data_IF_568053939823
#
_entry.id   IF_568053939823
#
_cell.length_a   1.000
_cell.length_b   1.000
_cell.length_c   1.000
_cell.angle_alpha   90.00
_cell.angle_beta   90.00
_cell.angle_gamma   90.00
#
_symmetry.space_group_name_H-M   'P 1'
#
loop_
_entity.id
_entity.type
_entity.pdbx_description
1 polymer ?
#
# COMPACT_ATOMS: atom_id res chain seq x y z
N UNK A 1 3.87 4.05 25.34
CA UNK A 1 3.50 4.88 24.24
C UNK A 1 2.90 6.32 24.52
N UNK A 2 3.29 7.20 23.88
CA UNK A 2 2.96 8.65 24.46
C UNK A 2 1.53 9.09 23.98
N UNK A 3 0.59 7.82 23.95
CA UNK A 3 -0.88 8.39 23.56
C UNK A 3 -1.12 8.97 22.08
N UNK A 4 0.21 8.94 21.24
CA UNK A 4 -0.21 10.16 19.67
C UNK A 4 1.09 9.32 18.96
N UNK A 5 0.35 8.98 17.65
CA UNK A 5 0.83 8.76 16.49
C UNK A 5 1.02 9.50 15.77
N UNK A 6 1.85 9.64 14.58
CA UNK A 6 2.41 11.12 13.66
C UNK A 6 2.25 10.06 11.98
N UNK A 7 1.19 10.65 11.36
CA UNK A 7 1.59 9.72 9.90
C UNK A 7 1.70 10.31 8.97
N UNK A 8 3.22 10.77 8.14
CA UNK A 8 3.03 11.55 6.95
C UNK A 8 2.27 11.45 6.18
N UNK A 9 1.68 11.83 5.18
CA UNK A 9 0.64 11.67 4.20
C UNK A 9 0.93 12.51 2.84
N UNK A 10 1.09 12.40 1.62
CA UNK A 10 0.54 12.68 0.54
C UNK A 10 -0.92 13.26 0.03
N UNK A 11 -1.82 12.64 0.51
CA UNK A 11 -3.11 13.67 0.52
C UNK A 11 -3.61 14.51 1.04
N UNK A 12 -3.76 15.53 0.12
CA UNK A 12 -4.24 17.15 0.45
C UNK A 12 -4.92 17.46 1.96
N UNK A 13 -6.02 16.93 1.22
CA UNK A 13 -7.36 17.26 2.55
C UNK A 13 -8.14 15.98 2.62
N UNK A 14 -8.47 15.50 3.22
CA UNK A 14 -9.75 14.58 4.00
C UNK A 14 -11.29 15.35 3.72
N UNK A 15 -12.24 14.02 3.79
CA UNK A 15 -13.89 14.45 3.92
C UNK A 15 -14.27 13.72 4.64
N UNK A 16 -15.71 13.32 4.29
CA UNK A 16 -16.17 12.35 4.83
C UNK A 16 -16.10 11.13 4.26
N UNK A 17 -15.37 10.49 4.18
CA UNK A 17 -15.09 9.27 3.17
C UNK A 17 -14.44 8.45 4.26
N UNK A 18 -14.09 8.85 5.58
CA UNK A 18 -13.21 7.76 6.34
C UNK A 18 -11.47 7.47 6.11
N UNK A 19 -11.38 8.10 4.55
CA UNK A 19 -9.74 7.87 4.04
C UNK A 19 -8.57 8.11 5.38
N UNK A 20 -9.03 8.84 5.96
CA UNK A 20 -8.23 9.08 7.21
C UNK A 20 -7.87 7.99 8.34
N UNK A 21 -9.00 7.08 8.43
CA UNK A 21 -8.69 6.04 9.19
C UNK A 21 -8.28 4.90 8.67
N UNK A 22 -7.58 4.56 8.05
CA UNK A 22 -6.95 3.63 6.94
C UNK A 22 -5.49 3.74 6.73
N UNK A 23 -4.82 3.02 7.04
CA UNK A 23 -3.10 3.23 6.33
C UNK A 23 -2.95 3.28 4.85
N UNK A 24 -3.73 2.13 3.94
CA UNK A 24 -4.39 1.79 2.50
C UNK A 24 -4.75 3.56 1.67
N UNK A 25 -4.94 4.30 2.89
CA UNK A 25 -5.80 5.88 1.65
C UNK A 25 -5.05 6.57 2.45
N UNK A 26 -3.74 6.72 2.68
CA UNK A 26 -2.74 7.71 3.10
C UNK A 26 -3.22 7.90 5.08
N UNK A 27 -4.05 7.33 5.57
CA UNK A 27 -4.52 7.45 7.02
C UNK A 27 -3.86 6.94 7.46
N UNK A 28 -4.41 6.11 8.97
CA UNK A 28 -3.86 5.66 10.05
C UNK A 28 -4.94 4.89 10.59
N UNK A 29 -4.59 3.87 10.44
CA UNK A 29 -5.64 2.65 11.26
C UNK A 29 -5.93 3.00 12.40
N UNK A 30 -7.36 2.83 13.11
CA UNK A 30 -7.77 3.11 14.80
C UNK A 30 -6.92 2.11 15.51
N UNK A 31 -6.87 2.27 16.36
CA UNK A 31 -6.62 1.50 17.79
C UNK A 31 -7.73 0.81 17.93
N UNK A 32 -7.51 -0.38 18.94
CA UNK A 32 -8.76 -1.05 19.29
C UNK A 32 -9.77 0.04 19.90
N UNK A 33 -10.92 -0.03 19.25
CA UNK A 33 -12.01 1.01 19.71
C UNK A 33 -12.74 0.32 20.61
N UNK A 34 -12.71 -0.68 21.22
CA UNK A 34 -13.59 -1.39 22.38
C UNK A 34 -12.50 -0.47 23.73
N UNK A 35 -11.31 -0.39 23.34
CA UNK A 35 -10.36 0.48 24.56
C UNK A 35 -9.76 2.11 24.55
N UNK A 36 -10.09 2.27 23.32
CA UNK A 36 -9.39 3.89 22.80
C UNK A 36 -10.40 4.21 22.10
N UNK A 37 -11.12 5.45 22.29
CA UNK A 37 -11.14 6.72 21.86
C UNK A 37 -10.49 6.82 20.79
N UNK A 38 -10.75 6.63 19.43
CA UNK A 38 -9.90 7.51 18.24
C UNK A 38 -10.16 8.70 18.06
N UNK A 39 -9.41 9.66 17.87
CA UNK A 39 -9.13 11.00 17.29
C UNK A 39 -8.75 11.06 16.45
N UNK A 40 -8.65 11.33 14.97
CA UNK A 40 -8.07 11.61 13.89
C UNK A 40 -7.65 13.04 13.28
N UNK A 41 -6.66 13.34 13.60
CA UNK A 41 -6.37 15.28 13.66
C UNK A 41 -5.73 15.18 12.06
N UNK A 42 -6.30 15.84 11.10
CA UNK A 42 -6.23 16.02 9.73
C UNK A 42 -6.91 16.83 8.77
N UNK A 43 -6.15 17.47 7.81
CA UNK A 43 -6.66 18.75 6.87
C UNK A 43 -7.91 18.38 6.56
N UNK A 44 -9.21 19.27 6.94
CA UNK A 44 -10.53 18.81 6.45
C UNK A 44 -10.72 19.70 5.54
N UNK A 45 -11.77 19.35 4.45
CA UNK A 45 -12.14 19.73 3.17
C UNK A 45 -13.61 20.16 3.06
N UNK A 46 -13.69 21.26 2.24
CA UNK A 46 -15.32 21.16 2.54
C UNK A 46 -15.97 22.16 3.56
N UNK A 47 -15.40 22.67 4.25
CA UNK A 47 -15.71 23.29 4.75
C UNK A 47 -16.31 22.71 6.48
N UNK A 48 -15.75 21.68 6.94
CA UNK A 48 -15.73 20.75 7.33
C UNK A 48 -14.98 20.81 8.75
N UNK A 49 -15.65 20.87 10.22
CA UNK A 49 -14.52 20.96 11.15
C UNK A 49 -14.52 19.89 11.96
N UNK A 50 -15.16 18.95 11.75
CA UNK A 50 -14.87 17.32 12.42
C UNK A 50 -16.68 16.56 12.31
N UNK A 51 -16.02 15.23 12.49
CA UNK A 51 -17.66 14.46 12.54
C UNK A 51 -17.51 13.77 13.75
N UNK A 52 -18.00 12.67 14.15
CA UNK A 52 -18.26 11.38 14.81
C UNK A 52 -19.48 10.78 14.10
N UNK A 53 -19.58 9.50 15.06
CA UNK A 53 -20.34 8.62 14.84
C UNK A 53 -20.95 8.06 15.70
N UNK A 54 -22.29 8.44 16.51
CA UNK A 54 -23.30 7.95 17.20
C UNK A 54 -23.09 5.77 17.74
N UNK A 55 -22.99 5.76 18.63
CA UNK A 55 -22.68 4.15 19.23
C UNK A 55 -23.62 3.51 18.09
N UNK A 56 -23.04 2.62 17.55
CA UNK A 56 -23.81 1.43 16.44
C UNK A 56 -24.22 2.05 14.85
N UNK A 57 -23.67 3.32 15.09
CA UNK A 57 -24.22 3.56 13.84
C UNK A 57 -22.87 3.79 12.35
N UNK A 58 -22.13 2.99 12.65
CA UNK A 58 -20.78 2.67 11.99
C UNK A 58 -19.76 1.20 12.37
N UNK A 59 -18.93 1.39 11.63
CA UNK A 59 -18.06 -0.39 12.12
C UNK A 59 -16.87 0.23 13.04
N UNK A 60 -16.94 -0.77 13.42
CA UNK A 60 -15.94 -1.14 14.48
C UNK A 60 -14.56 -0.27 14.10
N UNK A 61 -13.96 -0.52 13.03
CA UNK A 61 -12.58 0.23 12.33
C UNK A 61 -12.80 1.84 12.11
N UNK A 62 -13.93 2.34 11.78
CA UNK A 62 -14.32 3.55 11.27
C UNK A 62 -14.65 4.44 12.81
N UNK A 63 -15.08 4.16 13.90
CA UNK A 63 -15.60 4.41 15.06
C UNK A 63 -14.49 5.49 15.87
N UNK A 64 -14.87 6.80 16.21
CA UNK A 64 -14.26 7.24 16.81
C UNK A 64 -14.64 8.87 16.20
N UNK A 65 -13.67 9.74 16.78
CA UNK A 65 -13.88 11.12 16.05
C UNK A 65 -12.75 11.84 15.30
N UNK A 66 -12.98 13.07 14.12
CA UNK A 66 -12.37 13.36 13.30
C UNK A 66 -12.38 14.86 13.49
N UNK A 67 -11.05 15.52 13.52
CA UNK A 67 -10.62 16.51 13.92
C UNK A 67 -10.31 17.60 12.73
N UNK A 68 -10.48 18.79 12.54
CA UNK A 68 -9.63 19.71 11.25
C UNK A 68 -8.55 19.81 12.19
N UNK A 69 -7.54 20.14 12.09
CA UNK A 69 -5.70 20.30 12.87
C UNK A 69 -6.08 21.57 13.30
N UNK A 70 -6.84 22.31 12.40
CA UNK A 70 -7.08 24.21 12.55
C UNK A 70 -8.22 24.84 13.76
N UNK A 71 -8.91 23.71 14.35
CA UNK A 71 -9.92 23.84 14.89
C UNK A 71 -9.43 23.24 16.47
N UNK A 72 -8.24 22.66 16.90
CA UNK A 72 -7.33 22.30 17.96
C UNK A 72 -7.27 24.12 18.98
N UNK A 73 -7.19 24.15 19.98
CA UNK A 73 -6.60 25.16 20.74
C UNK A 73 -5.46 25.47 20.42
N UNK A 74 -5.15 27.14 20.13
CA UNK A 74 -4.40 27.62 19.48
C UNK A 74 -3.93 27.35 18.00
N UNK A 75 -5.29 26.62 17.13
CA UNK A 75 -5.14 26.69 15.99
C UNK A 75 -5.89 27.84 15.04
N UNK A 76 -5.39 27.71 13.76
CA UNK A 76 -5.53 29.11 12.90
C UNK A 76 -7.06 29.35 12.10
N UNK A 77 -7.98 28.14 12.59
CA UNK A 77 -9.34 27.82 12.55
C UNK A 77 -10.51 29.37 13.16
N UNK A 78 -9.88 30.21 13.60
CA UNK A 78 -10.88 30.96 13.84
C UNK A 78 -12.22 31.34 13.57
N UNK A 79 -13.47 31.39 14.23
CA UNK A 79 -13.63 31.31 15.74
C UNK A 79 -14.12 29.83 16.37
N UNK A 80 -13.38 28.83 15.66
CA UNK A 80 -13.20 27.70 16.21
C UNK A 80 -12.15 27.05 16.72
N UNK A 81 -11.12 27.87 17.14
CA UNK A 81 -9.65 27.50 17.09
C UNK A 81 -9.63 27.36 19.38
N UNK A 82 -10.95 27.03 20.04
CA UNK A 82 -10.63 26.86 21.63
C UNK A 82 -10.93 25.47 21.92
N UNK A 83 -10.88 24.32 20.87
CA UNK A 83 -11.67 23.00 20.82
C UNK A 83 -12.75 22.37 21.28
N UNK A 84 -13.65 23.25 20.94
CA UNK A 84 -14.63 23.09 21.49
C UNK A 84 -15.36 22.27 20.12
N UNK A 85 -15.42 22.17 18.96
CA UNK A 85 -15.13 21.26 18.18
C UNK A 85 -15.37 20.00 18.81
N UNK A 86 -13.76 19.90 18.96
CA UNK A 86 -13.90 18.19 19.96
C UNK A 86 -14.80 17.96 21.16
N UNK A 87 -15.13 18.82 21.86
CA UNK A 87 -16.07 18.54 22.84
C UNK A 87 -17.09 18.32 21.56
N UNK A 88 -18.07 19.24 21.16
CA UNK A 88 -19.04 18.82 19.93
C UNK A 88 -19.16 17.48 19.36
N UNK A 89 -18.21 17.18 18.82
CA UNK A 89 -17.82 15.88 18.21
C UNK A 89 -17.85 14.52 19.21
N UNK A 90 -17.28 14.67 20.42
CA UNK A 90 -17.52 13.27 21.36
C UNK A 90 -18.81 13.45 22.53
N UNK A 91 -19.72 14.79 22.44
CA UNK A 91 -20.64 14.56 22.56
C UNK A 91 -21.71 13.88 21.52
N UNK A 92 -21.21 13.64 20.09
CA UNK A 92 -21.42 12.77 19.42
C UNK A 92 -21.66 11.43 19.51
N UNK A 93 -20.37 11.24 19.82
CA UNK A 93 -19.96 9.57 20.31
C UNK A 93 -20.21 8.97 21.70
N UNK A 94 -20.75 9.72 22.13
CA UNK A 94 -21.35 9.78 23.68
C UNK A 94 -23.12 9.80 23.11
N UNK A 95 -23.32 9.50 21.97
CA UNK A 95 -24.75 9.62 21.74
C UNK A 95 -25.79 10.88 21.88
N UNK A 96 -24.94 11.89 21.81
CA UNK A 96 -26.04 13.06 21.75
C UNK A 96 -26.20 13.44 20.56
N UNK A 97 -27.62 14.05 20.17
CA UNK A 97 -27.85 14.91 19.35
C UNK A 97 -27.33 16.51 19.76
N UNK A 98 -28.05 16.82 18.05
CA UNK A 98 -28.25 18.53 17.91
C UNK A 98 -28.91 18.50 18.80
N UNK A 99 -28.77 19.57 19.48
CA UNK A 99 -30.06 20.56 19.70
C UNK A 99 -31.39 20.88 19.63
N UNK A 100 -31.19 20.85 18.23
CA UNK A 100 -32.42 21.72 17.06
C UNK A 100 -33.09 20.05 16.79
N UNK A 101 -32.70 18.90 17.19
CA UNK A 101 -33.46 17.50 16.91
C UNK A 101 -32.08 16.94 15.75
N UNK A 102 -33.30 16.12 15.13
CA UNK A 102 -32.81 15.22 14.12
C UNK A 102 -32.41 16.42 12.72
N UNK A 103 -31.96 15.92 11.21
CA UNK A 103 -31.33 16.94 10.67
C UNK A 103 -31.60 18.17 10.52
N UNK A 104 -31.67 19.23 9.50
CA UNK A 104 -31.64 20.59 9.81
C UNK A 104 -32.38 21.35 10.03
N UNK A 105 -33.01 20.64 11.35
CA UNK A 105 -33.88 21.58 12.07
C UNK A 105 -35.44 22.01 11.06
N UNK A 106 -35.97 22.87 11.86
CA UNK A 106 -37.30 23.30 10.70
C UNK A 106 -38.58 22.53 11.42
N UNK A 107 -38.75 21.84 12.47
CA UNK A 107 -39.48 20.84 12.84
C UNK A 107 -39.74 21.06 14.30
N UNK A 108 -39.22 21.29 14.76
CA UNK A 108 -39.35 21.65 16.66
C UNK A 108 -39.10 20.14 17.27
N UNK A 109 -38.47 19.15 16.96
CA UNK A 109 -37.85 17.95 17.47
C UNK A 109 -36.96 17.82 18.56
N UNK A 110 -37.23 16.95 18.94
CA UNK A 110 -36.21 16.79 20.23
C UNK A 110 -35.48 16.22 19.92
N UNK A 111 -33.98 16.02 20.60
CA UNK A 111 -32.87 15.73 20.79
C UNK A 111 -32.91 14.70 21.81
N UNK A 112 -33.81 13.98 22.35
CA UNK A 112 -34.20 12.96 22.74
C UNK A 112 -33.62 13.56 24.71
N UNK A 113 -33.23 14.88 25.13
CA UNK A 113 -33.03 15.33 26.13
C UNK A 113 -34.06 16.14 26.57
N UNK A 114 -34.20 16.02 27.79
CA UNK A 114 -36.10 16.64 28.27
C UNK A 114 -34.99 18.19 28.86
N UNK A 115 -34.17 18.32 29.48
CA UNK A 115 -33.67 20.21 29.70
C UNK A 115 -33.16 20.51 29.06
N UNK A 116 -33.01 20.38 28.17
CA UNK A 116 -32.50 21.17 26.46
C UNK A 116 -33.73 21.59 25.79
N UNK A 117 -34.45 22.84 25.89
CA UNK A 117 -35.46 23.49 25.40
C UNK A 117 -35.40 23.04 24.09
N UNK A 118 -36.66 22.50 23.37
CA UNK A 118 -37.00 22.61 21.87
C UNK A 118 -36.87 23.90 21.39
N UNK A 119 -35.79 23.51 19.95
CA UNK A 119 -35.06 24.15 18.98
C UNK A 119 -35.69 24.07 18.15
N UNK A 120 -35.86 25.12 17.14
CA UNK A 120 -35.95 25.33 15.48
C UNK A 120 -34.75 24.79 14.51
N UNK A 121 -34.27 25.64 14.62
CA UNK A 121 -32.32 25.64 13.81
C UNK A 121 -31.68 25.55 14.17
N UNK A 122 -30.22 25.42 14.13
CA UNK A 122 -28.87 26.07 14.60
C UNK A 122 -29.12 27.19 15.40
N UNK A 123 -28.47 27.59 15.80
CA UNK A 123 -27.63 28.78 16.18
C UNK A 123 -25.99 29.13 15.84
N UNK A 124 -25.77 30.14 15.31
CA UNK A 124 -24.57 30.53 14.73
C UNK A 124 -23.98 31.55 15.61
N UNK A 125 -22.89 31.92 15.29
CA UNK A 125 -21.87 33.27 15.94
C UNK A 125 -22.17 33.54 17.45
N UNK A 126 -22.53 34.36 18.04
CA UNK A 126 -22.70 34.70 19.36
C UNK A 126 -23.96 35.28 19.82
N UNK A 127 -24.90 34.00 19.62
CA UNK A 127 -26.33 35.06 20.01
C UNK A 127 -26.36 35.50 21.20
N UNK A 128 -27.53 36.82 21.05
CA UNK A 128 -27.40 37.17 22.54
C UNK A 128 -28.81 36.67 23.40
N UNK A 129 -29.03 36.59 24.38
CA UNK A 129 -29.84 35.97 25.11
C UNK A 129 -31.23 36.62 25.67
N UNK A 130 -32.52 36.63 25.67
CA UNK A 130 -32.80 35.06 24.96
C UNK A 130 -32.92 35.68 23.57
N UNK A 131 -32.60 33.93 23.05
CA UNK A 131 -33.48 33.94 21.57
C UNK A 131 -34.06 33.04 21.30
N UNK A 132 -35.35 32.96 21.65
CA UNK A 132 -36.62 31.92 21.67
C UNK A 132 -36.81 31.77 20.42
N UNK A 133 -37.06 30.09 20.62
CA UNK A 133 -37.89 29.06 19.34
C UNK A 133 -38.76 28.07 19.82
N UNK A 134 -39.80 27.75 18.72
CA UNK A 134 -40.56 26.55 19.14
C UNK A 134 -41.33 26.44 20.60
N UNK A 135 -41.80 27.80 20.91
CA UNK A 135 -42.75 28.44 22.24
C UNK A 135 -41.24 27.84 23.69
N UNK A 136 -40.60 28.12 23.22
CA UNK A 136 -39.35 27.88 24.55
C UNK A 136 -38.98 29.34 25.04
N UNK A 137 -38.93 29.96 25.86
CA UNK A 137 -38.40 30.96 27.08
C UNK A 137 -36.75 31.26 26.34
N UNK A 138 -36.28 30.66 25.08
CA UNK A 138 -34.85 30.88 25.10
C UNK A 138 -34.19 29.70 24.55
N UNK A 139 -33.83 29.67 23.07
CA UNK A 139 -32.86 28.43 22.72
C UNK A 139 -31.92 28.30 23.73
N UNK A 140 -31.06 27.14 24.10
CA UNK A 140 -29.70 26.92 24.83
C UNK A 140 -28.78 27.04 23.57
N UNK A 141 -28.84 27.92 23.09
CA UNK A 141 -27.67 28.14 22.06
C UNK A 141 -26.04 28.00 22.45
N UNK A 142 -25.64 28.38 23.89
CA UNK A 142 -24.77 28.18 24.65
C UNK A 142 -23.97 26.59 24.71
N UNK A 143 -24.89 25.50 24.46
CA UNK A 143 -25.05 24.18 24.33
C UNK A 143 -24.04 23.81 23.66
N UNK A 144 -23.16 23.12 24.26
CA UNK A 144 -21.72 22.02 23.10
C UNK A 144 -22.61 21.39 22.33
N UNK A 145 -24.05 20.91 21.71
CA UNK A 145 -24.47 20.60 20.42
C UNK A 145 -25.09 21.76 20.16
N UNK A 146 -25.24 22.61 20.12
CA UNK A 146 -25.65 23.67 18.93
C UNK A 146 -24.28 24.11 18.39
N UNK A 147 -24.28 25.08 17.15
CA UNK A 147 -23.38 25.42 16.04
C UNK A 147 -22.85 26.84 16.22
N UNK A 148 -23.19 27.45 17.27
CA UNK A 148 -22.28 28.57 17.73
C UNK A 148 -20.63 28.73 18.03
N UNK A 149 -20.13 29.65 17.81
CA UNK A 149 -18.82 29.87 18.15
C UNK A 149 -17.90 29.38 19.03
N UNK A 150 -16.72 28.57 19.21
CA UNK A 150 -16.68 28.27 20.42
C UNK A 150 -16.50 29.10 21.83
N UNK A 151 -16.33 30.19 21.75
CA UNK A 151 -16.09 31.16 22.31
C UNK A 151 -17.57 31.49 23.36
N UNK A 152 -18.60 30.87 22.92
CA UNK A 152 -20.15 31.29 22.95
C UNK A 152 -20.80 30.07 23.49
N UNK A 153 -19.83 28.54 23.43
CA UNK A 153 -20.72 27.23 24.21
C UNK A 153 -19.87 26.82 25.13
N UNK A 154 -20.91 26.53 26.55
CA UNK A 154 -19.42 26.28 27.59
C UNK A 154 -20.44 25.32 28.50
N UNK A 155 -21.23 24.67 28.11
CA UNK A 155 -22.35 23.50 28.71
C UNK A 155 -22.93 22.40 27.96
N UNK A 156 -23.11 21.40 28.62
CA UNK A 156 -23.84 20.43 28.82
C UNK A 156 -25.21 20.40 29.67
N UNK A 157 -26.01 20.05 29.63
CA UNK A 157 -27.38 19.69 30.54
C UNK A 157 -26.71 18.15 31.68
N UNK A 158 -27.95 18.58 32.31
CA UNK A 158 -27.83 17.25 33.25
C UNK A 158 -28.29 15.95 32.60
N UNK A 159 -29.22 16.12 31.96
CA UNK A 159 -29.99 15.00 31.05
C UNK A 159 -28.77 14.82 29.99
N UNK A 160 -28.08 15.37 29.05
CA UNK A 160 -27.05 15.85 28.21
C UNK A 160 -25.67 14.47 28.94
N UNK A 161 -25.12 14.69 30.33
CA UNK A 161 -24.67 13.45 31.19
C UNK A 161 -25.09 12.32 30.99
N UNK A 162 -26.31 12.16 31.54
CA UNK A 162 -27.08 10.98 31.66
C UNK A 162 -27.44 10.27 30.68
N UNK A 163 -27.30 10.79 29.41
CA UNK A 163 -27.66 9.85 28.07
C UNK A 163 -26.25 9.56 28.23
N UNK A 164 -25.04 10.43 28.00
CA UNK A 164 -23.62 10.01 27.94
C UNK A 164 -23.47 8.90 28.54
N UNK A 165 -23.74 8.98 30.22
CA UNK A 165 -23.18 7.68 30.97
C UNK A 165 -24.10 6.41 30.83
N UNK A 166 -25.78 6.31 30.08
CA UNK A 166 -25.74 5.38 29.31
C UNK A 166 -25.03 4.79 28.27
N UNK A 167 -24.92 5.64 27.36
CA UNK A 167 -24.33 5.30 26.01
C UNK A 167 -22.52 4.86 26.73
N UNK A 168 -22.01 4.89 27.77
CA UNK A 168 -20.60 4.30 27.95
C UNK A 168 -20.99 3.21 27.93
N UNK A 169 -22.21 2.98 29.49
CA UNK A 169 -22.81 1.51 30.00
C UNK A 169 -22.68 0.46 28.91
N UNK A 170 -23.98 1.06 27.96
CA UNK A 170 -24.63 0.32 26.73
C UNK A 170 -23.59 -0.48 25.66
N UNK A 171 -22.77 0.70 25.05
CA UNK A 171 -22.29 0.59 24.15
C UNK A 171 -20.68 0.39 23.79
N UNK A 172 -20.14 1.13 24.91
CA UNK A 172 -18.48 1.70 25.37
C UNK A 172 -18.04 1.12 26.37
N UNK A 173 -18.48 -0.35 27.03
CA UNK A 173 -18.42 -0.04 28.67
C UNK A 173 -16.84 -0.89 28.31
N UNK A 174 -15.94 -1.10 27.36
CA UNK A 174 -14.45 -1.86 27.27
C UNK A 174 -14.00 -0.48 27.43
N UNK A 175 -14.62 0.76 27.33
CA UNK A 175 -13.62 1.97 27.84
C UNK A 175 -13.54 1.89 29.45
N UNK A 176 -14.06 1.95 30.09
CA UNK A 176 -14.20 1.38 31.66
C UNK A 176 -13.09 0.66 32.22
N UNK A 177 -12.84 -0.32 31.24
CA UNK A 177 -11.41 -1.12 31.78
C UNK A 177 -10.87 -1.21 31.23
N UNK A 178 -10.44 -0.73 30.15
CA UNK A 178 -9.50 0.31 29.09
C UNK A 178 -7.42 0.23 30.51
N UNK A 179 -6.71 -0.62 30.60
CA UNK A 179 -5.24 -0.18 30.56
C UNK A 179 -4.39 0.74 29.92
N UNK A 180 -5.08 1.86 29.03
CA UNK A 180 -4.28 2.63 27.97
C UNK A 180 -4.01 3.71 28.94
N UNK A 181 -4.44 4.16 30.17
CA UNK A 181 -4.16 4.92 31.29
C UNK A 181 -2.94 4.33 32.68
N UNK A 182 -2.79 3.17 31.91
CA UNK A 182 -2.32 2.51 33.38
C UNK A 182 -0.38 2.87 32.53
N UNK A 183 0.74 3.00 33.44
CA UNK A 183 1.90 3.32 33.13
C UNK A 183 2.49 1.48 32.75
N UNK A 184 2.71 1.27 31.36
CA UNK A 184 3.16 0.33 31.20
C UNK A 184 4.46 -0.15 31.96
N UNK A 185 4.34 -0.75 33.21
CA UNK A 185 5.00 -1.58 34.03
C UNK A 185 6.47 -2.50 32.98
N UNK A 186 7.69 -1.55 32.47
CA UNK A 186 8.19 -2.58 31.60
C UNK A 186 9.07 -3.57 32.53
N UNK A 187 9.17 -5.05 32.98
CA UNK A 187 10.22 -5.82 33.45
C UNK A 187 11.50 -5.15 32.85
N UNK A 188 12.28 -6.43 33.77
CA UNK A 188 13.47 -6.25 34.38
C UNK A 188 14.60 -6.21 32.86
N UNK A 189 14.19 -7.23 32.01
CA UNK A 189 14.66 -7.62 30.64
C UNK A 189 13.78 -8.49 29.96
N UNK A 190 13.31 -7.84 28.81
CA UNK A 190 12.49 -7.95 27.49
C UNK A 190 13.08 -7.85 26.35
N UNK A 191 13.30 -9.41 25.54
CA UNK A 191 14.13 -8.77 24.26
C UNK A 191 12.61 -9.12 23.36
N UNK A 192 12.56 -8.41 22.57
CA UNK A 192 11.36 -8.69 21.20
C UNK A 192 11.97 -8.52 19.56
N UNK A 193 11.45 -9.83 19.35
CA UNK A 193 11.45 -9.28 18.10
C UNK A 193 10.38 -8.59 16.99
N UNK A 194 10.68 -7.41 16.69
CA UNK A 194 9.60 -6.66 16.01
C UNK A 194 9.52 -6.66 14.36
N UNK A 195 10.69 -6.97 13.85
CA UNK A 195 10.12 -7.52 12.32
C UNK A 195 11.66 -8.12 11.85
N UNK A 196 11.20 -8.77 10.52
CA UNK A 196 11.91 -9.27 9.63
C UNK A 196 11.88 -8.14 8.39
N UNK A 197 13.38 -7.24 8.06
CA UNK A 197 13.58 -6.65 7.39
C UNK A 197 14.07 -7.18 5.66
N UNK A 198 14.77 -8.61 6.13
CA UNK A 198 15.28 -9.36 4.85
C UNK A 198 15.05 -10.88 5.31
N UNK A 199 14.29 -11.56 4.51
CA UNK A 199 14.00 -11.50 3.10
C UNK A 199 12.53 -10.44 2.98
N UNK A 200 12.63 -9.82 2.34
CA UNK A 200 11.69 -8.76 1.73
C UNK A 200 10.99 -9.63 0.94
N UNK A 201 9.38 -9.51 0.23
CA UNK A 201 8.21 -10.08 -0.67
C UNK A 201 9.08 -11.21 -1.42
N UNK A 202 9.86 -10.50 -2.03
CA UNK A 202 10.65 -11.36 -3.37
C UNK A 202 11.94 -10.97 -3.18
N UNK A 203 12.89 -12.15 -3.06
CA UNK A 203 14.63 -11.63 -3.11
C UNK A 203 15.31 -12.92 -4.71
N UNK A 204 16.56 -12.50 -4.94
CA UNK A 204 17.11 -13.60 -5.72
C UNK A 204 17.50 -14.92 -4.78
N UNK A 205 17.34 -16.20 -5.59
CA UNK A 205 17.86 -17.16 -4.87
C UNK A 205 19.64 -17.35 -5.29
N UNK A 206 19.99 -17.80 -4.05
CA UNK A 206 21.17 -18.21 -3.60
C UNK A 206 21.36 -17.68 -2.31
N UNK A 207 22.55 -16.88 -2.07
CA UNK A 207 23.00 -16.60 -0.72
C UNK A 207 21.93 -15.34 -0.53
N UNK A 208 21.01 -15.49 0.46
CA UNK A 208 20.36 -14.86 1.67
C UNK A 208 20.99 -14.63 2.64
N UNK A 209 21.52 -13.01 3.40
CA UNK A 209 21.56 -13.32 4.51
C UNK A 209 20.45 -12.09 5.28
N UNK A 210 19.26 -12.85 6.32
CA UNK A 210 18.43 -12.08 6.84
C UNK A 210 19.04 -10.68 7.74
N UNK A 211 17.83 -10.19 7.43
CA UNK A 211 18.07 -9.04 8.41
C UNK A 211 16.74 -8.97 9.44
N UNK A 212 16.93 -8.24 10.29
CA UNK A 212 16.04 -8.18 11.46
C UNK A 212 15.83 -7.27 12.59
N UNK A 213 15.09 -6.91 13.14
CA UNK A 213 14.77 -5.95 13.97
C UNK A 213 14.53 -6.63 15.49
N UNK A 214 15.07 -6.24 16.63
CA UNK A 214 15.17 -6.05 17.73
C UNK A 214 14.59 -5.13 18.30
N UNK A 215 14.15 -5.20 19.73
CA UNK A 215 13.08 -4.07 20.67
C UNK A 215 14.08 -4.50 22.10
N UNK A 216 14.82 -3.59 23.11
CA UNK A 216 14.37 -3.55 23.84
C UNK A 216 12.68 -3.14 24.84
N UNK A 217 12.28 -4.18 25.13
CA UNK A 217 11.19 -4.02 25.57
C UNK A 217 11.02 -4.47 27.61
N UNK A 218 12.30 -4.02 27.78
CA UNK A 218 12.73 -3.64 28.87
C UNK A 218 12.64 -2.75 29.86
N UNK A 219 13.64 -2.67 31.00
CA UNK A 219 14.09 -1.47 31.87
C UNK A 219 15.37 -1.01 31.48
N UNK A 220 16.49 -2.60 31.89
CA UNK A 220 17.61 -2.78 31.69
C UNK A 220 18.54 -2.74 30.28
N UNK A 221 19.52 -2.19 29.87
CA UNK A 221 19.92 -2.34 28.94
C UNK A 221 20.34 -3.73 28.35
N UNK A 222 20.07 -4.33 27.45
CA UNK A 222 20.32 -5.75 27.00
C UNK A 222 21.33 -6.11 26.21
N UNK A 223 22.33 -6.77 26.40
CA UNK A 223 24.22 -6.19 26.03
C UNK A 223 24.58 -8.10 24.91
N UNK A 224 23.49 -8.84 25.49
CA UNK A 224 23.48 -10.31 24.54
C UNK A 224 21.99 -10.59 24.34
N UNK A 225 21.90 -11.67 22.96
CA UNK A 225 20.54 -11.74 22.92
C UNK A 225 21.22 -13.18 21.97
N UNK A 226 20.27 -14.66 22.20
CA UNK A 226 20.71 -15.20 20.64
C UNK A 226 19.26 -15.07 19.83
N UNK A 227 19.66 -15.06 18.37
CA UNK A 227 19.10 -14.76 17.17
C UNK A 227 18.78 -16.35 16.57
N UNK A 228 17.61 -16.84 16.28
CA UNK A 228 17.74 -18.24 15.69
C UNK A 228 17.03 -17.93 14.38
N UNK A 229 17.17 -18.42 13.40
CA UNK A 229 16.45 -18.41 12.35
C UNK A 229 16.56 -20.17 11.54
N UNK A 230 15.38 -20.39 10.97
CA UNK A 230 15.17 -21.47 10.05
C UNK A 230 13.84 -21.15 8.58
N UNK A 231 14.57 -21.76 7.28
CA UNK A 231 13.60 -21.61 6.04
C UNK A 231 13.02 -23.04 6.11
N UNK A 232 11.86 -22.72 5.48
CA UNK A 232 10.93 -23.81 5.53
C UNK A 232 11.02 -24.92 6.33
N UNK A 233 10.99 -24.67 8.07
CA UNK A 233 11.07 -25.71 8.81
C UNK A 233 12.70 -26.37 8.73
N UNK A 234 13.09 -26.30 8.16
CA UNK A 234 14.69 -26.88 7.88
C UNK A 234 15.34 -26.37 9.51
N UNK A 235 17.41 -26.61 9.09
CA UNK A 235 17.70 -26.51 10.17
C UNK A 235 17.84 -25.14 10.58
N UNK A 236 17.56 -25.44 11.77
CA UNK A 236 17.75 -23.44 12.41
C UNK A 236 19.49 -22.88 12.66
N UNK A 237 19.81 -21.73 12.04
CA UNK A 237 20.81 -21.27 12.24
C UNK A 237 20.77 -20.48 13.21
N UNK A 238 21.50 -20.26 14.25
CA UNK A 238 21.62 -19.74 15.46
C UNK A 238 23.04 -18.59 15.37
N UNK A 239 22.51 -17.57 15.83
CA UNK A 239 23.65 -16.40 15.60
C UNK A 239 23.47 -15.83 17.22
N UNK A 240 24.67 -15.41 18.05
CA UNK A 240 24.60 -14.69 18.73
C UNK A 240 24.89 -13.13 18.85
N UNK A 241 24.11 -12.52 19.16
CA UNK A 241 24.09 -10.31 19.03
C UNK A 241 24.49 -10.27 20.51
N UNK A 242 25.55 -9.42 20.32
CA UNK A 242 26.15 -8.95 21.49
C UNK A 242 26.21 -7.18 21.07
N UNK A 243 25.69 -6.24 22.15
CA UNK A 243 25.50 -5.08 21.90
C UNK A 243 25.58 -4.37 22.90
N UNK A 244 24.92 -3.05 22.65
CA UNK A 244 24.28 -2.45 23.75
C UNK A 244 22.88 -1.42 23.63
N UNK A 245 22.05 -2.53 23.62
CA UNK A 245 20.39 -2.20 23.59
C UNK A 245 19.88 -1.20 24.78
N UNK A 246 19.99 0.21 24.97
CA UNK A 246 18.91 0.91 25.80
C UNK A 246 17.34 0.62 25.86
N UNK A 247 16.60 0.81 27.06
CA UNK A 247 15.44 0.27 27.07
C UNK A 247 14.60 1.04 26.25
N UNK A 248 13.66 0.71 25.68
CA UNK A 248 12.73 0.48 24.28
C UNK A 248 13.62 0.72 23.51
N UNK A 249 14.79 0.96 23.08
CA UNK A 249 15.73 1.21 21.72
C UNK A 249 15.45 0.19 20.58
N UNK A 250 15.66 0.21 19.81
CA UNK A 250 15.77 -1.08 18.88
C UNK A 250 17.20 -1.04 17.79
N UNK A 251 17.67 -2.52 17.70
CA UNK A 251 18.65 -2.47 16.82
C UNK A 251 18.33 -3.39 15.41
N UNK A 252 18.95 -3.26 14.42
CA UNK A 252 18.64 -4.29 13.01
C UNK A 252 19.92 -4.52 13.26
N UNK A 253 20.06 -6.38 12.97
CA UNK A 253 20.61 -7.33 13.60
C UNK A 253 21.03 -7.94 11.74
N UNK A 254 21.85 -8.24 11.49
CA UNK A 254 22.23 -9.14 10.13
C UNK A 254 22.50 -10.42 11.04
N UNK A 255 22.29 -11.55 9.95
CA UNK A 255 22.43 -13.02 10.48
C UNK A 255 23.17 -13.33 9.43
N UNK A 256 23.96 -14.43 9.92
CA UNK A 256 24.92 -15.49 9.08
C UNK A 256 23.57 -15.77 7.68
N UNK A 257 24.64 -15.64 6.70
CA UNK A 257 24.30 -16.13 5.26
C UNK A 257 23.56 -17.67 5.04
N UNK A 258 22.40 -17.84 4.04
CA UNK A 258 22.44 -19.06 4.10
C UNK A 258 22.03 -18.97 2.65
N UNK A 259 22.11 -20.33 1.84
CA UNK A 259 21.24 -20.60 0.26
C UNK A 259 20.00 -20.93 0.39
N UNK A 260 19.14 -20.25 -0.90
CA UNK A 260 17.84 -20.84 -1.00
C UNK A 260 17.58 -20.48 -2.68
N UNK A 261 17.00 -21.58 -2.46
CA UNK A 261 16.13 -22.18 -4.26
C UNK A 261 15.74 -20.98 -4.81
N UNK A 262 15.62 -21.28 -5.82
CA UNK A 262 13.94 -20.55 -6.47
C UNK A 262 12.82 -21.08 -5.94
N UNK A 263 11.96 -20.20 -6.34
CA UNK A 263 10.53 -20.68 -5.21
C UNK A 263 10.22 -20.06 -4.39
N UNK A 264 9.07 -20.24 -3.23
CA UNK A 264 8.22 -19.68 -2.62
C UNK A 264 8.36 -20.40 -1.05
N UNK A 265 9.26 -19.44 -0.27
CA UNK A 265 10.03 -19.70 0.81
C UNK A 265 9.38 -19.37 2.47
N UNK A 266 8.87 -19.88 3.65
CA UNK A 266 8.93 -18.89 4.28
C UNK A 266 10.05 -19.10 5.47
N UNK A 267 10.63 -18.03 5.97
CA UNK A 267 11.65 -17.89 7.09
C UNK A 267 10.60 -17.33 8.70
N UNK A 268 11.59 -18.10 9.54
CA UNK A 268 11.22 -18.07 10.89
C UNK A 268 11.65 -17.60 11.69
N UNK A 269 12.07 -16.88 12.15
CA UNK A 269 13.15 -15.99 13.55
C UNK A 269 12.61 -16.08 14.79
N UNK A 270 13.49 -16.25 15.50
CA UNK A 270 13.21 -16.19 16.95
C UNK A 270 14.38 -15.94 17.83
N UNK A 271 13.92 -14.74 19.21
CA UNK A 271 14.75 -14.57 19.87
C UNK A 271 14.99 -14.98 21.16
N UNK A 272 15.67 -15.51 21.96
CA UNK A 272 16.18 -15.60 23.07
C UNK A 272 16.91 -15.16 23.91
N UNK A 273 16.93 -14.81 25.21
CA UNK A 273 17.98 -14.31 26.09
C UNK A 273 17.63 -14.32 27.84
N UNK A 274 18.37 -14.60 28.71
CA UNK A 274 18.21 -14.83 30.11
C UNK A 274 17.80 -13.81 30.39
N UNK A 275 16.75 -14.67 31.29
CA UNK A 275 15.61 -12.93 32.09
C UNK A 275 14.57 -12.96 31.42
N UNK A 276 14.43 -12.91 29.93
CA UNK A 276 13.32 -12.25 29.11
C UNK A 276 12.19 -13.31 29.48
N UNK A 277 11.09 -11.77 30.16
CA UNK A 277 9.58 -12.15 30.55
C UNK A 277 8.89 -12.19 29.87
N UNK A 278 9.09 -11.84 28.44
CA UNK A 278 7.91 -11.78 27.45
C UNK A 278 8.23 -13.07 26.76
N UNK A 279 8.06 -14.52 26.73
CA UNK A 279 8.50 -15.43 25.61
C UNK A 279 7.26 -15.02 24.18
N UNK A 280 6.26 -14.58 24.21
CA UNK A 280 5.10 -14.37 23.01
C UNK A 280 5.79 -12.92 22.11
N UNK A 281 6.14 -12.48 22.17
CA UNK A 281 7.15 -11.11 21.31
C UNK A 281 8.51 -11.82 20.64
N UNK A 282 8.67 -12.62 21.11
CA UNK A 282 10.37 -13.26 20.78
C UNK A 282 9.93 -14.37 19.19
N UNK A 283 9.15 -14.31 18.88
CA UNK A 283 9.19 -15.01 17.06
C UNK A 283 8.08 -14.09 16.08
N UNK A 284 8.63 -14.30 14.69
CA UNK A 284 8.10 -13.90 13.68
C UNK A 284 8.39 -14.19 12.54
N UNK A 285 7.11 -14.80 11.63
CA UNK A 285 7.55 -15.66 10.28
C UNK A 285 6.94 -14.67 9.32
N UNK A 286 7.73 -14.88 7.91
CA UNK A 286 7.78 -14.40 7.05
C UNK A 286 7.43 -15.18 5.54
N UNK A 287 6.35 -15.01 4.78
CA UNK A 287 6.54 -15.46 3.40
C UNK A 287 7.25 -14.78 2.55
N UNK A 288 8.27 -15.51 2.00
CA UNK A 288 8.73 -14.44 0.41
C UNK A 288 8.99 -15.41 -0.59
N UNK A 289 9.22 -14.86 -2.41
CA UNK A 289 9.46 -15.36 -3.11
C UNK A 289 10.72 -15.20 -3.87
N UNK A 290 11.72 -16.33 -3.82
CA UNK A 290 13.31 -16.42 -4.38
C UNK A 290 13.19 -16.53 -5.90
N UNK A 291 13.64 -15.93 -6.55
CA UNK A 291 13.39 -15.78 -7.70
C UNK A 291 15.40 -16.14 -8.92
N UNK A 292 15.30 -17.19 -9.37
CA UNK A 292 16.72 -17.13 -9.99
C UNK A 292 17.19 -16.35 -11.45
N UNK A 293 18.60 -15.59 -10.74
CA UNK A 293 19.21 -14.82 -11.47
C UNK A 293 20.01 -15.27 -12.44
N UNK A 294 20.43 -16.82 -13.07
CA UNK A 294 20.92 -17.45 -14.27
C UNK A 294 20.18 -16.87 -15.60
N UNK A 295 20.65 -16.32 -16.35
CA UNK A 295 20.30 -15.95 -17.77
C UNK A 295 19.40 -16.89 -18.35
N UNK A 296 18.50 -16.07 -18.17
CA UNK A 296 16.87 -16.55 -19.14
C UNK A 296 16.90 -17.41 -20.41
N UNK A 297 17.98 -17.87 -20.94
CA UNK A 297 18.01 -18.62 -22.58
C UNK A 297 16.61 -19.06 -22.52
N UNK A 298 15.67 -18.27 -23.68
CA UNK A 298 14.48 -18.84 -23.68
C UNK A 298 14.65 -19.47 -25.65
N UNK A 299 14.22 -20.67 -25.75
CA UNK A 299 14.73 -21.73 -26.62
C UNK A 299 13.60 -21.73 -27.54
N UNK A 300 12.25 -21.52 -26.68
CA UNK A 300 10.75 -21.88 -26.95
C UNK A 300 10.86 -23.55 -27.73
N UNK A 301 11.35 -24.30 -26.32
CA UNK A 301 11.21 -25.78 -27.54
C UNK A 301 9.87 -26.42 -26.55
N UNK A 302 9.72 -25.30 -25.47
CA UNK A 302 8.62 -26.46 -24.24
C UNK A 302 6.71 -25.98 -24.67
N UNK A 303 6.41 -25.58 -23.72
CA UNK A 303 5.05 -25.23 -23.76
C UNK A 303 5.05 -23.44 -24.64
N UNK A 304 4.12 -23.00 -25.39
CA UNK A 304 3.82 -22.23 -25.84
C UNK A 304 2.28 -20.84 -24.72
N UNK A 305 2.39 -19.97 -24.49
CA UNK A 305 3.58 -18.99 -23.79
C UNK A 305 4.52 -19.78 -22.52
N UNK A 306 6.03 -19.82 -23.20
CA UNK A 306 6.67 -20.35 -21.63
C UNK A 306 6.09 -19.88 -20.39
N UNK A 307 6.29 -20.90 -19.45
CA UNK A 307 5.88 -20.96 -17.96
C UNK A 307 5.97 -18.99 -17.50
N UNK A 308 5.53 -18.23 -16.83
CA UNK A 308 5.50 -16.63 -16.42
C UNK A 308 5.56 -15.64 -17.53
N UNK A 309 5.44 -16.34 -19.11
CA UNK A 309 5.54 -15.57 -20.39
C UNK A 309 4.01 -14.58 -19.91
N UNK A 310 3.81 -13.62 -20.80
CA UNK A 310 2.91 -13.21 -20.89
C UNK A 310 2.28 -13.17 -22.37
N UNK A 311 1.44 -13.54 -23.38
CA UNK A 311 1.28 -12.98 -24.55
C UNK A 311 -0.24 -12.11 -25.07
N UNK A 312 0.07 -11.05 -25.44
CA UNK A 312 -1.04 -10.46 -25.35
C UNK A 312 -1.45 -9.88 -26.75
N UNK A 313 -2.40 -9.08 -27.30
CA UNK A 313 -2.72 -9.32 -28.93
C UNK A 313 -3.81 -8.22 -29.15
N UNK A 314 -3.90 -7.03 -29.95
CA UNK A 314 -5.60 -6.24 -29.98
C UNK A 314 -6.18 -7.24 -30.10
N UNK A 315 -6.14 -8.24 -31.10
CA UNK A 315 -7.39 -8.82 -31.40
C UNK A 315 -7.05 -10.77 -31.48
N UNK A 316 -7.91 -11.51 -30.74
CA UNK A 316 -7.19 -12.26 -30.42
C UNK A 316 -6.75 -13.64 -30.69
N UNK A 317 -6.85 -13.50 -32.51
CA UNK A 317 -5.72 -13.79 -33.43
C UNK A 317 -4.84 -13.54 -34.10
N UNK A 318 -4.30 -12.06 -33.49
CA UNK A 318 -3.15 -11.66 -34.09
C UNK A 318 -2.25 -11.35 -33.09
N UNK A 319 -1.40 -12.55 -32.68
CA UNK A 319 -0.67 -12.40 -31.30
C UNK A 319 0.75 -13.39 -31.51
N UNK A 320 1.69 -12.97 -30.83
CA UNK A 320 2.96 -14.43 -30.93
C UNK A 320 2.26 -15.63 -30.68
N UNK A 321 2.96 -16.33 -31.14
CA UNK A 321 2.32 -17.62 -31.74
C UNK A 321 3.74 -19.23 -31.64
N UNK A 322 3.90 -19.84 -31.53
CA UNK A 322 4.80 -21.31 -31.66
C UNK A 322 4.84 -21.83 -33.32
N UNK A 323 5.90 -22.06 -33.48
CA UNK A 323 5.68 -22.48 -34.93
C UNK A 323 6.88 -23.52 -34.97
N UNK A 324 7.01 -24.50 -35.27
CA UNK A 324 8.00 -25.38 -35.65
C UNK A 324 8.90 -25.57 -37.59
N UNK A 325 8.20 -24.50 -38.22
CA UNK A 325 8.57 -24.53 -39.54
C UNK A 325 9.85 -23.95 -39.57
N UNK A 326 10.50 -22.63 -38.95
CA UNK A 326 11.68 -22.04 -39.05
C UNK A 326 12.05 -22.17 -37.35
N UNK A 327 13.23 -22.25 -37.11
CA UNK A 327 14.04 -21.95 -35.62
C UNK A 327 15.62 -20.95 -36.18
N UNK A 328 16.04 -20.63 -35.42
CA UNK A 328 17.64 -19.97 -34.77
C UNK A 328 18.45 -21.28 -34.72
N UNK A 329 18.16 -21.92 -33.76
CA UNK A 329 18.15 -22.94 -33.19
C UNK A 329 17.21 -24.21 -33.01
N UNK A 330 17.52 -25.28 -32.75
CA UNK A 330 16.54 -26.06 -32.22
C UNK A 330 15.36 -26.41 -33.40
N UNK A 331 14.02 -26.56 -32.77
CA UNK A 331 13.38 -26.75 -33.62
C UNK A 331 11.91 -26.35 -33.94
N UNK A 332 11.80 -24.87 -32.73
CA UNK A 332 10.90 -24.28 -32.60
C UNK A 332 11.13 -22.77 -32.41
N UNK A 333 10.87 -21.87 -33.06
CA UNK A 333 10.72 -20.41 -32.70
C UNK A 333 9.31 -20.15 -32.01
N UNK A 334 9.61 -18.43 -32.11
CA UNK A 334 7.60 -17.93 -32.35
C UNK A 334 7.83 -16.71 -33.03
N UNK A 335 7.14 -16.22 -33.38
CA UNK A 335 6.50 -15.72 -34.80
C UNK A 335 5.32 -15.32 -34.43
N UNK A 336 4.62 -13.92 -35.18
CA UNK A 336 3.28 -13.22 -35.47
C UNK A 336 3.52 -13.51 -36.90
N UNK A 337 2.20 -13.97 -37.22
CA UNK A 337 1.50 -14.43 -38.20
C UNK A 337 1.26 -12.96 -39.29
N UNK A 338 1.81 -12.44 -39.85
CA UNK A 338 1.41 -11.02 -40.37
C UNK A 338 1.30 -11.23 -41.67
N UNK A 339 1.27 -12.26 -42.60
CA UNK A 339 1.03 -12.40 -44.26
C UNK A 339 -0.63 -12.98 -44.00
N UNK A 340 -1.02 -13.83 -43.45
CA UNK A 340 -2.24 -14.79 -43.76
C UNK A 340 -3.22 -13.60 -42.85
N UNK A 341 -2.42 -13.03 -41.73
CA UNK A 341 -3.51 -11.89 -41.21
C UNK A 341 -3.30 -10.47 -41.02
N UNK A 342 -4.09 -10.18 -42.29
CA UNK A 342 -3.81 -8.29 -42.73
C UNK A 342 -4.85 -7.69 -41.58
N UNK A 343 -3.89 -7.33 -40.43
CA UNK A 343 -4.29 -6.33 -39.53
C UNK A 343 -3.61 -4.98 -39.51
N UNK A 344 -3.57 -4.15 -40.33
CA UNK A 344 -2.83 -2.61 -40.26
C UNK A 344 -2.84 -2.19 -38.05
N UNK A 345 -2.50 -1.23 -37.66
CA UNK A 345 -2.43 -0.81 -36.76
C UNK A 345 -2.30 -1.90 -35.15
N UNK A 346 -2.47 -3.01 -35.79
CA UNK A 346 -2.59 -4.10 -34.61
C UNK A 346 -1.15 -4.43 -34.04
N UNK A 347 -1.47 -4.69 -32.16
CA UNK A 347 -0.27 -4.69 -31.79
C UNK A 347 -0.24 -5.89 -30.70
N UNK A 348 1.20 -6.71 -30.83
CA UNK A 348 1.20 -7.77 -30.10
C UNK A 348 2.45 -7.65 -29.29
N UNK A 349 2.29 -8.21 -27.90
CA UNK A 349 3.04 -7.81 -27.15
C UNK A 349 3.24 -9.30 -25.83
N UNK A 350 4.49 -9.84 -26.16
CA UNK A 350 5.49 -10.60 -25.35
C UNK A 350 5.92 -10.28 -24.13
N UNK A 351 5.24 -10.66 -23.04
CA UNK A 351 6.22 -10.11 -21.75
C UNK A 351 6.80 -11.44 -21.41
N UNK A 352 8.22 -11.06 -20.87
CA UNK A 352 8.47 -11.96 -20.04
C UNK A 352 8.77 -11.57 -18.60
N UNK A 353 9.16 -12.60 -18.04
CA UNK A 353 9.15 -12.62 -16.41
C UNK A 353 9.43 -11.61 -15.82
N UNK A 354 9.41 -11.06 -14.68
CA UNK A 354 10.08 -9.62 -14.52
C UNK A 354 12.15 -10.18 -14.09
N UNK A 355 12.44 -9.70 -13.73
CA UNK A 355 13.82 -9.80 -13.57
C UNK A 355 14.56 -9.09 -12.84
N UNK A 356 15.23 -9.21 -11.43
CA UNK A 356 16.20 -8.00 -11.11
C UNK A 356 18.03 -8.44 -11.52
N UNK A 357 18.52 -7.03 -12.02
CA UNK A 357 19.68 -7.28 -12.50
C UNK A 357 20.40 -6.35 -11.78
N UNK A 358 19.94 -6.06 -10.55
CA UNK A 358 20.76 -4.99 -9.37
C UNK A 358 22.50 -5.86 -9.35
N UNK A 359 23.03 -6.86 -9.25
CA UNK A 359 24.12 -7.69 -9.06
C UNK A 359 24.94 -8.04 -10.14
N UNK A 360 24.01 -7.13 -11.37
CA UNK A 360 25.51 -7.77 -12.60
C UNK A 360 26.24 -6.22 -13.08
N UNK A 361 27.18 -6.34 -13.29
CA UNK A 361 27.70 -5.43 -13.50
C UNK A 361 27.63 -4.80 -15.46
N UNK A 362 27.13 -6.01 -16.14
CA UNK A 362 27.36 -6.40 -17.78
C UNK A 362 26.04 -7.02 -17.91
N UNK A 363 25.18 -6.42 -18.51
CA UNK A 363 23.58 -7.01 -19.02
C UNK A 363 23.20 -7.16 -20.30
N UNK A 364 22.73 -7.81 -20.73
CA UNK A 364 22.53 -7.82 -22.25
C UNK A 364 21.26 -8.49 -22.19
N UNK A 365 20.54 -8.21 -23.32
CA UNK A 365 19.37 -8.81 -23.60
C UNK A 365 20.10 -9.28 -25.49
N UNK A 366 19.78 -10.55 -25.60
CA UNK A 366 19.92 -10.84 -26.96
C UNK A 366 18.98 -11.79 -27.42
N UNK A 367 18.40 -11.73 -28.56
CA UNK A 367 17.66 -12.46 -29.65
C UNK A 367 17.69 -12.37 -30.73
N UNK A 368 18.01 -13.81 -31.71
CA UNK A 368 17.54 -13.72 -33.16
C UNK A 368 16.06 -13.70 -33.66
N UNK A 369 16.25 -12.97 -34.33
CA UNK A 369 14.95 -12.27 -35.61
C UNK A 369 15.42 -12.55 -37.10
N UNK A 370 14.12 -12.89 -37.93
CA UNK A 370 14.17 -13.23 -38.91
C UNK A 370 12.78 -12.60 -39.63
N UNK A 371 13.32 -11.70 -40.47
CA UNK A 371 11.71 -11.19 -41.39
C UNK A 371 12.24 -10.62 -42.83
N UNK A 372 11.25 -10.38 -43.30
CA UNK A 372 11.00 -9.80 -44.87
C UNK A 372 9.80 -9.17 -44.65
N UNK A 373 9.99 -8.16 -45.60
CA UNK A 373 9.01 -6.92 -45.81
C UNK A 373 7.50 -7.82 -47.09
N UNK A 374 6.49 -7.38 -46.83
CA UNK A 374 5.45 -7.42 -48.16
C UNK A 374 5.42 -6.69 -49.14
N UNK A 375 5.81 -5.68 -48.92
CA UNK A 375 6.15 -4.83 -49.72
C UNK A 375 7.29 -3.51 -49.73
N UNK A 376 8.05 -2.40 -49.97
CA UNK A 376 9.21 -1.80 -49.76
C UNK A 376 8.30 -0.17 -49.45
N UNK A 377 7.40 -0.18 -48.77
CA UNK A 377 7.03 1.36 -48.05
C UNK A 377 7.77 1.69 -47.47
N UNK A 378 7.92 3.06 -47.38
CA UNK A 378 8.53 3.77 -46.53
C UNK A 378 7.62 4.61 -45.45
N UNK A 379 6.21 4.53 -45.43
CA UNK A 379 5.22 5.21 -44.83
C UNK A 379 4.48 3.73 -43.96
N UNK A 380 5.09 4.01 -43.03
CA UNK A 380 4.56 3.26 -41.46
C UNK A 380 5.21 1.80 -41.85
N UNK A 381 6.10 1.06 -41.91
CA UNK A 381 6.40 -0.26 -42.35
C UNK A 381 6.29 -1.34 -40.83
N UNK A 382 6.63 -2.22 -41.05
CA UNK A 382 5.99 -3.54 -39.90
C UNK A 382 7.23 -3.11 -38.89
N UNK A 383 6.97 -2.94 -37.58
CA UNK A 383 8.32 -2.72 -36.33
C UNK A 383 8.04 -3.77 -34.99
N UNK A 384 9.19 -3.85 -34.73
CA UNK A 384 9.52 -4.59 -33.44
C UNK A 384 10.37 -3.88 -32.88
N UNK A 385 9.97 -3.98 -31.82
CA UNK A 385 9.98 -2.89 -30.79
C UNK A 385 10.37 -3.36 -29.10
N UNK A 386 11.35 -3.16 -28.50
CA UNK A 386 11.62 -3.47 -27.06
C UNK A 386 11.53 -2.37 -25.94
N UNK A 387 10.48 -2.63 -24.84
CA UNK A 387 10.72 -2.05 -24.04
C UNK A 387 10.74 -2.26 -22.64
N UNK A 388 11.23 -1.63 -21.90
CA UNK A 388 11.73 -1.61 -20.49
C UNK A 388 10.89 -0.69 -19.68
N UNK A 389 11.15 -1.43 -18.28
CA UNK A 389 9.82 -0.43 -17.66
C UNK A 389 11.33 -1.02 -16.15
N UNK A 390 10.98 -0.02 -15.65
CA UNK A 390 11.82 0.01 -14.21
C UNK A 390 10.80 0.56 -13.01
N UNK A 391 9.73 0.51 -13.05
CA UNK A 391 8.61 1.29 -11.70
C UNK A 391 7.72 0.07 -11.64
N UNK A 392 7.75 -1.20 -11.74
CA UNK A 392 6.49 -2.19 -11.85
C UNK A 392 5.62 -1.86 -13.05
N UNK A 393 5.97 -1.63 -14.39
CA UNK A 393 5.19 -1.59 -15.33
C UNK A 393 4.50 -0.45 -15.26
N UNK A 394 4.48 0.55 -14.65
CA UNK A 394 4.01 1.40 -15.19
C UNK A 394 4.05 3.01 -15.93
N UNK A 395 5.34 2.84 -16.22
CA UNK A 395 5.81 3.21 -17.59
C UNK A 395 6.88 2.64 -17.86
N UNK A 396 7.02 3.07 -19.77
CA UNK A 396 8.02 2.04 -20.76
C UNK A 396 8.55 2.75 -20.90
N UNK A 397 9.83 2.49 -20.87
CA UNK A 397 10.99 3.08 -22.40
C UNK A 397 11.66 2.04 -23.46
N UNK A 398 11.50 2.76 -24.88
CA UNK A 398 11.98 1.92 -25.83
C UNK A 398 13.70 2.07 -25.72
N UNK A 399 14.05 0.96 -25.76
CA UNK A 399 15.35 0.28 -25.61
C UNK A 399 15.87 -0.39 -27.12
N UNK A 400 15.04 -0.45 -28.17
CA UNK A 400 15.21 -0.98 -29.33
C UNK A 400 13.97 -0.61 -29.90
N UNK A 401 14.51 -0.39 -31.57
CA UNK A 401 13.38 -0.19 -32.53
C UNK A 401 13.65 -0.09 -33.97
N UNK A 402 13.01 -0.97 -34.51
CA UNK A 402 13.27 -1.29 -35.87
C UNK A 402 12.13 -1.88 -36.14
N UNK A 403 12.32 -1.18 -38.04
CA UNK A 403 10.79 -1.17 -39.23
C UNK A 403 11.40 -1.26 -40.22
N UNK A 404 10.46 -1.97 -41.45
CA UNK A 404 10.97 -1.93 -42.22
C UNK A 404 12.01 -2.65 -43.47
N UNK A 405 13.25 -1.69 -43.98
CA UNK A 405 14.15 -2.30 -44.42
C UNK A 405 15.37 -2.69 -43.16
N UNK A 406 14.92 -1.97 -41.72
CA UNK A 406 15.77 -1.97 -40.86
C UNK A 406 15.81 -3.09 -40.39
N UNK A 407 14.65 -3.75 -40.33
CA UNK A 407 13.81 -4.91 -39.53
C UNK A 407 14.42 -5.93 -40.52
N UNK A 408 13.99 -6.06 -41.76
CA UNK A 408 14.23 -7.37 -42.81
C UNK A 408 15.38 -7.60 -42.59
N UNK A 409 15.89 -8.65 -42.74
CA UNK A 409 17.10 -9.99 -42.74
C UNK A 409 17.01 -10.75 -43.99
N UNK A 410 15.90 -11.17 -44.23
CA UNK A 410 15.84 -12.42 -45.68
C UNK A 410 16.21 -11.85 -46.96
N UNK A 411 17.14 -12.54 -47.41
CA UNK A 411 18.16 -12.48 -48.84
C UNK A 411 16.59 -11.44 -49.91
N UNK A 412 17.19 -10.56 -50.05
CA UNK A 412 16.08 -9.63 -51.03
C UNK A 412 15.39 -9.24 -49.92
N UNK A 413 15.32 -8.31 -49.40
CA UNK A 413 14.29 -7.10 -48.31
C UNK A 413 12.71 -7.15 -47.67
N UNK A 414 12.43 -7.90 -49.35
CA UNK A 414 11.14 -7.78 -49.39
C UNK A 414 10.47 -8.90 -49.97
N UNK A 415 9.47 -9.84 -50.38
CA UNK A 415 8.72 -10.45 -51.13
C UNK A 415 7.03 -10.40 -50.64
N UNK A 416 6.17 -10.54 -52.42
CA UNK A 416 4.67 -10.97 -51.82
C UNK A 416 4.29 -12.17 -51.66
N UNK A 417 5.50 -13.20 -51.47
CA UNK A 417 4.74 -14.97 -50.77
C UNK A 417 5.06 -14.44 -49.50
N UNK A 418 4.60 -15.98 -48.85
CA UNK A 418 4.54 -15.88 -47.38
C UNK A 418 6.17 -16.26 -47.31
N UNK A 419 6.64 -15.55 -46.28
CA UNK A 419 8.07 -15.61 -45.78
C UNK A 419 8.41 -17.26 -44.56
N UNK A 420 9.09 -17.72 -45.13
CA UNK A 420 9.61 -18.94 -43.78
C UNK A 420 10.96 -18.67 -43.86
N UNK A 421 12.02 -18.38 -43.02
CA UNK A 421 12.92 -18.48 -42.75
C UNK A 421 13.71 -19.71 -43.36
N UNK A 422 14.53 -20.14 -43.89
CA UNK A 422 15.31 -21.29 -44.59
C UNK A 422 16.31 -21.13 -44.58
N UNK A 423 17.62 -20.37 -44.33
CA UNK A 423 19.02 -19.74 -44.45
C UNK A 423 19.45 -19.42 -43.20
N UNK A 424 20.59 -20.17 -42.39
CA UNK A 424 21.35 -19.51 -41.72
C UNK A 424 20.68 -17.39 -41.38
N UNK A 425 21.66 -16.96 -42.68
CA UNK A 425 21.68 -16.67 -42.82
C UNK A 425 20.85 -15.06 -42.98
N UNK A 426 19.15 -15.61 -42.93
CA UNK A 426 18.07 -15.01 -42.71
C UNK A 426 17.96 -14.93 -41.47
N UNK A 427 18.44 -15.13 -40.19
CA UNK A 427 18.52 -14.77 -38.97
C UNK A 427 20.06 -13.61 -38.90
N UNK A 428 19.43 -12.51 -38.01
CA UNK A 428 20.03 -11.51 -37.49
C UNK A 428 20.06 -12.02 -35.60
N UNK A 429 20.96 -11.74 -35.67
CA UNK A 429 21.11 -11.45 -33.75
C UNK A 429 21.53 -9.85 -33.72
N UNK A 430 20.26 -9.50 -32.72
CA UNK A 430 20.10 -8.50 -31.88
C UNK A 430 20.89 -8.78 -30.64
N UNK A 431 21.54 -7.32 -30.19
CA UNK A 431 22.17 -7.29 -28.82
C UNK A 431 21.77 -5.73 -28.26
N UNK A 432 21.08 -5.63 -26.79
CA UNK A 432 20.77 -4.87 -26.24
C UNK A 432 21.40 -4.58 -25.37
N UNK A 433 22.19 -3.57 -24.74
CA UNK A 433 22.72 -3.29 -23.36
C UNK A 433 21.38 -2.72 -22.40
N UNK A 434 21.68 -3.96 -21.72
CA UNK A 434 20.80 -3.65 -19.84
C UNK A 434 21.53 -2.54 -18.95
N UNK A 435 22.64 -2.95 -19.15
CA UNK A 435 23.29 -2.27 -18.46
C UNK A 435 23.15 -1.11 -17.64
N UNK A 436 22.66 -0.22 -18.18
CA UNK A 436 22.22 1.41 -17.86
C UNK A 436 21.00 0.96 -16.79
N UNK A 437 20.36 -0.21 -16.68
CA UNK A 437 18.94 -0.29 -16.17
C UNK A 437 19.05 -1.18 -14.54
N UNK A 438 20.84 -1.64 -14.68
CA UNK A 438 20.99 -2.46 -13.28
C UNK A 438 20.99 -1.72 -11.77
N UNK A 439 20.84 -0.79 -12.15
CA UNK A 439 20.91 -0.15 -10.35
C UNK A 439 19.30 0.41 -10.24
N UNK A 440 18.50 -0.31 -11.01
CA UNK A 440 16.80 -0.54 -10.23
C UNK A 440 17.07 -1.81 -9.54
N UNK A 441 16.23 -0.96 -8.07
CA UNK A 441 16.13 -1.70 -7.48
C UNK A 441 14.57 -2.77 -7.11
N UNK A 442 13.82 -2.39 -8.63
CA UNK A 442 12.55 -2.73 -9.01
C UNK A 442 12.61 -4.03 -9.86
N UNK A 443 11.71 -5.16 -9.80
CA UNK A 443 11.97 -6.52 -11.13
C UNK A 443 11.60 -5.46 -12.16
N UNK A 444 12.52 -5.87 -13.76
CA UNK A 444 12.35 -5.66 -14.67
C UNK A 444 11.37 -5.73 -15.54
N UNK A 445 10.27 -5.86 -16.43
CA UNK A 445 9.42 -5.85 -17.06
C UNK A 445 9.92 -5.59 -18.56
N UNK A 446 10.25 -6.47 -19.64
CA UNK A 446 10.52 -6.97 -21.05
C UNK A 446 9.12 -6.87 -21.48
N UNK A 447 8.93 -6.11 -22.93
CA UNK A 447 8.02 -6.63 -23.55
C UNK A 447 8.23 -6.21 -25.50
N UNK A 448 8.24 -7.45 -26.36
CA UNK A 448 8.82 -7.23 -27.55
C UNK A 448 7.54 -6.70 -28.17
N UNK A 449 7.18 -5.57 -28.84
CA UNK A 449 6.05 -4.67 -29.28
C UNK A 449 6.22 -5.73 -31.09
N UNK A 450 5.06 -5.93 -31.51
CA UNK A 450 5.41 -6.12 -32.88
C UNK A 450 4.07 -5.29 -33.34
N UNK A 451 4.13 -4.34 -34.13
CA UNK A 451 3.50 -3.66 -34.83
C UNK A 451 2.96 -3.78 -36.02
N UNK A 452 2.01 -4.10 -36.78
CA UNK A 452 1.64 -4.21 -38.27
C UNK A 452 1.22 -3.00 -38.98
N UNK A 453 1.90 -2.78 -40.26
CA UNK A 453 0.96 -2.08 -40.41
C UNK A 453 0.76 -2.41 -42.47
#
# INVERSE_FOLDING_TARGET
STGITRTQTSVSSFGLNDNMKFTSQGGKNAWNTSQYLNIWVCNLGGGLLGYAYQPGTSAANVDGVVLGYFTLPGGVGAPFNEGRTATHEIGHYFNLDHIWGPGNGGNCASDLVADTPPQNYPNYDCPTFPSPSCNNQGDMHMNYMDYVNDACMYMFTTGQKTRMQAAISASRGGLLTSQGCVPVVLPALDIALTSIVSPTATVPSGALAPQVIIKNAGQNIITTATIAYSIDNGPSVSYTWNGNLASQATATVSLPATTISAGVHNIVVTTTMAGDANATNNTSSRSFNAISSSGQAQSFEGTFPPTNYGVTGTTANYRWQQTSLAAKTGANSMFVDNYDINAPGNRTDLTLPATNLSSFSNVQLTFAVAHKMYSQTTSNPDSLEVLISTNGGQTYTSIYKKGGVSLATGSGSSTTSEYVPALASDWRTETISLTPYNSSTNSLFYFFNFLSF
#
